data_IF_516871975600
#
_entry.id   IF_516871975600
#
_cell.length_a   1.000
_cell.length_b   1.000
_cell.length_c   1.000
_cell.angle_alpha   90.00
_cell.angle_beta   90.00
_cell.angle_gamma   90.00
#
_symmetry.space_group_name_H-M   'P 1'
#
loop_
_entity.id
_entity.type
_entity.pdbx_description
1 polymer ?
#
# COMPACT_ATOMS: atom_id res chain seq x y z
N UNK A 1 23.94 -40.47 -34.60
CA UNK A 1 23.95 -41.64 -33.79
C UNK A 1 23.02 -40.92 -32.83
N UNK A 2 21.80 -41.57 -33.08
CA UNK A 2 20.40 -41.35 -32.42
C UNK A 2 20.32 -41.59 -30.79
N UNK A 3 19.71 -41.04 -30.11
CA UNK A 3 19.49 -41.34 -29.06
C UNK A 3 18.29 -41.07 -28.29
N UNK A 4 16.90 -41.31 -28.56
CA UNK A 4 15.54 -41.26 -28.01
C UNK A 4 15.62 -41.94 -26.44
N UNK A 5 14.47 -40.86 -26.14
CA UNK A 5 14.48 -41.16 -24.82
C UNK A 5 12.77 -40.98 -24.78
N UNK A 6 12.26 -42.32 -23.72
CA UNK A 6 10.95 -42.42 -24.11
C UNK A 6 10.23 -41.61 -22.97
N UNK A 7 8.25 -41.71 -23.77
CA UNK A 7 7.57 -40.94 -22.73
C UNK A 7 7.23 -42.02 -21.26
N UNK A 8 7.28 -41.47 -20.49
CA UNK A 8 6.41 -42.74 -19.13
C UNK A 8 5.54 -41.46 -18.25
N UNK A 9 4.38 -42.04 -19.06
CA UNK A 9 2.89 -41.26 -18.66
C UNK A 9 2.75 -42.35 -17.02
N UNK A 10 2.06 -41.28 -16.24
CA UNK A 10 1.54 -41.62 -15.50
C UNK A 10 0.32 -40.82 -15.07
N UNK A 11 -0.72 -41.65 -15.25
CA UNK A 11 -2.38 -41.42 -14.62
C UNK A 11 -2.15 -41.51 -13.41
N UNK A 12 -2.85 -40.35 -12.73
CA UNK A 12 -3.34 -40.91 -11.27
C UNK A 12 -4.24 -40.14 -10.68
N UNK A 13 -5.71 -40.41 -10.96
CA UNK A 13 -6.75 -39.96 -10.65
C UNK A 13 -7.15 -40.19 -9.46
N UNK A 14 -7.17 -39.38 -8.77
CA UNK A 14 -8.00 -39.39 -7.33
C UNK A 14 -9.19 -38.09 -7.21
N UNK A 15 -10.36 -39.14 -7.38
CA UNK A 15 -11.49 -37.80 -7.04
C UNK A 15 -12.03 -38.56 -5.69
N UNK A 16 -12.08 -37.50 -4.74
CA UNK A 16 -13.26 -37.38 -3.55
C UNK A 16 -14.08 -36.36 -3.25
N UNK A 17 -15.33 -36.64 -3.18
CA UNK A 17 -16.51 -35.73 -3.46
C UNK A 17 -17.19 -35.90 -1.90
N UNK A 18 -16.75 -34.70 -1.06
CA UNK A 18 -17.72 -34.92 0.30
C UNK A 18 -18.37 -33.88 -0.46
N UNK A 19 -20.18 -34.28 0.16
CA UNK A 19 -21.04 -33.35 0.13
C UNK A 19 -21.73 -33.12 1.73
N UNK A 20 -22.42 -32.29 1.67
CA UNK A 20 -23.32 -32.06 2.74
C UNK A 20 -23.16 -31.30 3.90
N UNK A 21 -23.96 -30.45 3.88
CA UNK A 21 -24.09 -29.70 5.81
C UNK A 21 -25.54 -28.41 5.46
N UNK A 22 -26.65 -28.61 4.34
CA UNK A 22 -27.21 -27.79 4.95
C UNK A 22 -28.07 -27.72 6.37
N UNK A 23 -28.02 -26.84 7.42
CA UNK A 23 -29.06 -26.37 8.29
C UNK A 23 -29.63 -25.21 8.57
N UNK A 24 -30.76 -25.21 8.26
CA UNK A 24 -32.17 -24.25 8.25
C UNK A 24 -32.41 -24.36 9.56
N UNK A 25 -32.49 -23.31 10.45
CA UNK A 25 -32.78 -22.99 11.98
C UNK A 25 -33.74 -21.98 11.50
N UNK A 26 -35.10 -21.88 11.23
CA UNK A 26 -36.19 -21.14 11.20
C UNK A 26 -37.23 -21.91 12.72
N UNK A 27 -37.10 -20.46 13.73
CA UNK A 27 -38.38 -20.79 14.69
C UNK A 27 -38.22 -19.06 14.52
N UNK A 28 -39.69 -18.40 15.03
CA UNK A 28 -40.73 -18.63 14.79
C UNK A 28 -41.70 -17.82 15.55
N UNK A 29 -42.82 -17.57 15.27
CA UNK A 29 -43.99 -16.70 15.61
C UNK A 29 -44.51 -16.71 16.88
N UNK A 30 -44.64 -15.72 17.39
CA UNK A 30 -46.20 -16.15 18.36
C UNK A 30 -46.36 -15.07 18.86
N UNK A 31 -47.04 -14.15 19.08
CA UNK A 31 -48.82 -14.21 18.48
C UNK A 31 -49.48 -14.28 20.05
N UNK A 32 -50.10 -13.16 19.58
CA UNK A 32 -51.20 -12.31 20.93
C UNK A 32 -51.07 -12.05 21.96
N UNK A 33 -51.58 -10.76 21.71
CA UNK A 33 -52.99 -10.09 22.44
C UNK A 33 -53.24 -9.31 23.61
N UNK A 34 -53.48 -8.03 23.17
CA UNK A 34 -54.49 -7.29 24.14
C UNK A 34 -54.21 -6.28 24.92
N UNK A 35 -55.10 -5.05 24.57
CA UNK A 35 -55.81 -4.19 25.43
C UNK A 35 -54.75 -3.19 26.69
N UNK A 36 -54.69 -1.91 26.38
CA UNK A 36 -54.78 -0.66 27.33
C UNK A 36 -54.06 0.46 27.23
N UNK A 37 -54.72 1.34 26.53
CA UNK A 37 -54.54 3.03 26.52
C UNK A 37 -54.56 3.28 27.68
N UNK A 38 -54.15 4.28 28.45
CA UNK A 38 -53.85 5.51 27.77
C UNK A 38 -52.17 6.51 28.04
N UNK A 39 -51.67 7.32 27.63
CA UNK A 39 -51.49 8.93 27.90
C UNK A 39 -50.13 8.77 28.79
N UNK A 40 -49.21 9.23 28.09
CA UNK A 40 -48.69 10.13 28.15
C UNK A 40 -47.11 10.24 27.99
N UNK A 41 -46.17 11.54 27.22
CA UNK A 41 -44.75 11.60 27.42
C UNK A 41 -44.04 11.44 26.38
N UNK A 42 -44.22 12.00 24.58
CA UNK A 42 -42.87 12.76 24.51
C UNK A 42 -42.05 12.60 24.91
N UNK A 43 -40.98 11.52 24.41
CA UNK A 43 -39.29 12.18 24.42
C UNK A 43 -38.78 11.43 22.79
N UNK A 44 -38.75 12.37 21.93
CA UNK A 44 -38.23 12.06 20.92
C UNK A 44 -36.75 12.32 20.85
N UNK A 45 -36.14 10.98 21.24
CA UNK A 45 -34.72 11.14 20.80
C UNK A 45 -34.50 10.93 19.19
N UNK A 46 -34.42 11.77 18.74
CA UNK A 46 -33.49 12.19 17.62
C UNK A 46 -32.40 11.54 17.54
N UNK A 47 -32.37 9.98 16.51
CA UNK A 47 -31.07 9.67 16.09
C UNK A 47 -30.70 10.72 15.51
N UNK A 48 -29.50 11.69 16.28
CA UNK A 48 -28.55 11.88 15.00
C UNK A 48 -27.87 10.98 13.99
N UNK A 49 -28.13 10.48 12.62
CA UNK A 49 -27.47 10.27 12.06
C UNK A 49 -26.04 10.89 12.21
N UNK A 50 -25.24 10.58 12.40
CA UNK A 50 -23.46 10.59 12.63
C UNK A 50 -22.97 10.71 11.25
N UNK A 51 -23.31 11.69 10.43
CA UNK A 51 -22.47 12.12 9.48
C UNK A 51 -21.08 11.42 9.61
N UNK A 52 -20.19 10.55 9.09
CA UNK A 52 -19.36 10.36 8.77
C UNK A 52 -18.30 11.72 9.02
N UNK A 53 -17.80 12.14 9.68
CA UNK A 53 -16.67 13.38 9.84
C UNK A 53 -15.80 12.44 9.07
N UNK A 54 -15.54 14.12 8.06
CA UNK A 54 -14.54 13.77 7.10
C UNK A 54 -12.78 14.20 8.45
N UNK A 55 -12.45 12.74 8.10
CA UNK A 55 -11.18 12.72 8.97
C UNK A 55 -10.92 14.04 8.11
N UNK A 56 -10.77 15.18 9.47
CA UNK A 56 -9.47 15.99 9.12
C UNK A 56 -8.05 15.97 8.84
N UNK A 57 -8.02 15.78 7.77
CA UNK A 57 -6.14 16.12 7.57
C UNK A 57 -5.72 16.20 8.60
N UNK A 58 -5.00 15.39 9.15
CA UNK A 58 -4.02 15.80 10.61
C UNK A 58 -2.48 15.77 9.58
N UNK A 59 -2.22 17.48 9.68
CA UNK A 59 -1.36 17.85 8.36
C UNK A 59 -0.50 17.92 9.72
N UNK A 60 0.12 16.65 9.66
CA UNK A 60 1.26 16.30 10.55
C UNK A 60 2.62 16.87 9.40
N UNK A 61 3.26 17.92 9.76
CA UNK A 61 4.30 18.26 8.97
C UNK A 61 4.89 16.98 8.28
N UNK A 62 4.89 16.95 6.73
CA UNK A 62 5.81 16.05 6.22
C UNK A 62 7.52 15.84 7.07
N UNK A 63 7.86 14.41 6.77
CA UNK A 63 9.35 14.43 7.61
C UNK A 63 9.95 15.09 6.18
N UNK A 64 9.57 14.57 4.56
CA UNK A 64 10.68 15.47 3.58
C UNK A 64 9.38 15.67 2.54
N UNK A 65 10.11 16.39 1.85
CA UNK A 65 9.29 16.55 0.41
C UNK A 65 10.71 16.72 -0.80
N UNK A 66 10.66 15.50 -1.91
CA UNK A 66 11.03 15.91 -2.71
C UNK A 66 10.26 16.17 -4.32
N UNK A 67 10.76 17.22 -4.32
CA UNK A 67 10.37 17.73 -5.89
C UNK A 67 10.53 16.72 -6.76
N UNK A 68 9.76 16.60 -7.33
CA UNK A 68 9.59 15.71 -8.92
C UNK A 68 9.56 16.89 -10.23
N UNK A 69 9.25 15.94 -11.24
CA UNK A 69 9.06 16.69 -13.01
C UNK A 69 7.78 16.99 -12.85
N UNK A 70 7.54 17.70 -13.47
CA UNK A 70 6.27 18.51 -14.46
C UNK A 70 5.06 18.50 -13.00
N UNK A 71 5.59 19.16 -12.10
CA UNK A 71 4.58 18.93 -10.97
C UNK A 71 4.56 18.23 -9.97
N UNK A 72 5.69 16.84 -10.21
CA UNK A 72 4.83 15.93 -9.17
C UNK A 72 5.96 16.06 -7.98
N UNK A 73 5.20 15.93 -6.83
CA UNK A 73 5.98 15.91 -5.25
C UNK A 73 5.78 14.96 -4.75
N UNK A 74 6.78 14.25 -4.41
CA UNK A 74 7.00 13.07 -3.15
C UNK A 74 6.64 13.90 -1.78
N UNK A 75 5.29 13.95 -1.02
CA UNK A 75 5.53 14.25 0.40
C UNK A 75 5.68 12.98 0.83
N UNK A 76 6.73 12.74 2.05
CA UNK A 76 7.11 11.27 3.25
C UNK A 76 6.55 12.03 4.39
N UNK A 77 5.95 10.99 4.85
CA UNK A 77 4.79 11.69 6.07
C UNK A 77 5.41 10.32 7.56
N UNK A 78 5.80 8.88 7.22
CA UNK A 78 6.84 8.28 7.64
C UNK A 78 8.06 7.25 7.26
N UNK A 79 8.97 7.60 8.18
CA UNK A 79 9.92 6.26 8.01
C UNK A 79 10.19 5.71 9.12
N UNK A 80 9.53 4.04 9.19
CA UNK A 80 9.39 3.33 10.04
C UNK A 80 10.21 2.23 10.10
N UNK A 81 10.78 1.71 11.31
CA UNK A 81 11.40 0.42 11.64
C UNK A 81 10.25 -0.30 11.99
N UNK A 82 10.26 -1.88 11.50
CA UNK A 82 9.40 -2.31 11.86
C UNK A 82 10.35 -3.92 12.86
N UNK A 83 9.59 -4.72 13.30
CA UNK A 83 10.11 -6.05 14.60
C UNK A 83 11.06 -6.92 13.33
N UNK A 84 10.76 -6.88 12.08
CA UNK A 84 11.01 -7.98 10.94
C UNK A 84 11.90 -7.71 9.91
N UNK A 85 12.75 -6.35 10.93
CA UNK A 85 14.14 -5.78 9.77
C UNK A 85 14.29 -5.09 8.65
N UNK A 86 12.96 -4.45 8.56
CA UNK A 86 12.14 -3.46 7.60
C UNK A 86 12.18 -2.35 7.95
N UNK A 87 12.57 -1.04 6.91
CA UNK A 87 12.12 0.09 7.17
C UNK A 87 11.16 0.51 6.45
N UNK A 88 9.74 0.90 6.58
CA UNK A 88 8.69 1.19 5.58
C UNK A 88 8.86 2.86 5.95
N UNK A 89 9.70 3.47 4.34
CA UNK A 89 8.87 4.76 4.16
C UNK A 89 7.15 5.09 3.49
N UNK A 90 6.79 5.80 4.01
CA UNK A 90 5.23 6.24 3.62
C UNK A 90 5.03 7.84 3.28
N UNK A 91 3.86 7.67 2.36
CA UNK A 91 4.09 9.32 2.14
C UNK A 91 2.84 9.66 0.73
N UNK A 92 2.57 10.34 0.21
CA UNK A 92 2.15 10.67 -1.15
C UNK A 92 2.74 11.32 -1.91
N UNK A 93 2.21 10.59 -3.10
CA UNK A 93 2.87 11.40 -4.58
C UNK A 93 1.64 11.97 -5.18
N UNK A 94 2.08 13.65 -5.11
CA UNK A 94 1.08 14.69 -5.11
C UNK A 94 1.38 15.09 -6.74
N UNK A 95 0.04 15.21 -7.83
CA UNK A 95 0.51 16.45 -8.48
C UNK A 95 0.01 17.68 -8.39
N UNK A 96 0.73 18.80 -7.87
CA UNK A 96 1.18 20.25 -7.65
C UNK A 96 0.95 21.10 -8.91
N UNK A 97 1.04 20.38 -10.18
CA UNK A 97 1.01 21.13 -11.69
C UNK A 97 -1.01 20.90 -12.19
N UNK A 98 -0.96 21.84 -12.77
CA UNK A 98 -2.03 22.11 -13.67
C UNK A 98 -2.63 21.42 -14.55
N UNK A 99 -2.03 20.42 -14.70
CA UNK A 99 -2.51 19.30 -16.09
C UNK A 99 -2.09 17.76 -15.13
N UNK A 100 -2.92 16.83 -16.03
CA UNK A 100 -2.47 15.41 -15.03
C UNK A 100 -1.18 15.18 -15.89
N UNK A 101 -0.61 14.68 -15.08
CA UNK A 101 1.33 13.61 -15.29
C UNK A 101 1.10 12.27 -15.43
N UNK A 102 1.70 11.96 -16.62
CA UNK A 102 1.97 10.38 -16.59
C UNK A 102 3.39 9.87 -15.52
N UNK A 103 2.98 9.49 -14.89
CA UNK A 103 4.12 8.98 -13.86
C UNK A 103 5.27 8.50 -14.66
N UNK A 104 6.19 9.05 -14.51
CA UNK A 104 7.68 8.78 -14.85
C UNK A 104 7.87 7.22 -14.88
N UNK A 105 8.28 6.12 -15.73
CA UNK A 105 8.79 4.78 -16.10
C UNK A 105 10.12 4.75 -15.25
N UNK A 106 11.02 5.97 -15.15
CA UNK A 106 12.17 6.04 -14.27
C UNK A 106 12.30 5.36 -12.97
N UNK A 107 10.99 5.91 -12.78
CA UNK A 107 10.68 5.93 -11.01
C UNK A 107 10.83 4.08 -10.53
N UNK A 108 10.65 2.96 -11.33
CA UNK A 108 10.57 1.81 -11.43
C UNK A 108 12.05 1.33 -10.93
N UNK A 109 13.03 2.02 -11.70
CA UNK A 109 14.69 1.90 -11.72
C UNK A 109 15.23 1.36 -13.31
N UNK A 110 14.95 0.36 -14.16
CA UNK A 110 15.20 -0.13 -14.76
C UNK A 110 14.64 -0.38 -15.88
N UNK A 111 14.02 -0.37 -17.08
CA UNK A 111 13.14 -0.99 -18.21
C UNK A 111 12.84 -2.23 -17.89
N UNK A 112 13.87 -2.99 -17.10
CA UNK A 112 13.86 -4.49 -17.38
C UNK A 112 12.16 -4.56 -16.26
N UNK A 113 12.46 -4.01 -15.16
CA UNK A 113 11.58 -3.87 -13.83
C UNK A 113 10.47 -3.31 -14.57
N UNK A 114 10.09 -2.61 -15.63
CA UNK A 114 8.89 -1.82 -16.07
C UNK A 114 7.84 -2.73 -16.59
N UNK A 115 8.88 -4.01 -17.32
CA UNK A 115 8.26 -4.98 -18.05
C UNK A 115 7.72 -6.03 -17.45
N UNK A 116 8.78 -5.99 -16.48
CA UNK A 116 7.98 -7.24 -15.98
C UNK A 116 7.11 -6.97 -14.45
N UNK A 117 6.92 -5.62 -13.81
CA UNK A 117 6.65 -5.18 -13.05
C UNK A 117 5.75 -4.26 -12.81
N UNK A 118 5.66 -3.72 -14.18
CA UNK A 118 5.14 -2.49 -14.38
C UNK A 118 5.32 -1.36 -13.64
N UNK A 119 4.75 0.02 -13.87
CA UNK A 119 5.26 1.47 -13.44
C UNK A 119 5.29 1.19 -11.72
N UNK A 120 6.56 1.18 -10.95
CA UNK A 120 6.16 1.14 -9.25
C UNK A 120 7.43 2.43 -9.09
N UNK A 121 7.60 2.21 -7.33
CA UNK A 121 8.92 3.14 -7.15
C UNK A 121 9.87 2.24 -6.70
N UNK A 122 10.29 1.15 -7.49
CA UNK A 122 11.17 0.40 -7.16
C UNK A 122 12.32 0.58 -7.52
N UNK A 123 12.58 1.70 -8.01
CA UNK A 123 13.97 2.47 -8.46
C UNK A 123 14.34 3.31 -6.97
N UNK A 124 13.63 4.09 -5.84
CA UNK A 124 13.91 4.36 -4.55
C UNK A 124 15.13 3.61 -3.94
N UNK A 125 16.40 4.28 -3.58
CA UNK A 125 17.00 4.28 -2.05
C UNK A 125 17.12 4.98 -1.44
N UNK A 126 17.56 4.55 0.46
CA UNK A 126 18.06 4.64 1.39
C UNK A 126 19.25 5.25 1.68
N UNK A 127 20.10 5.92 1.70
CA UNK A 127 21.13 6.00 1.67
C UNK A 127 22.13 6.53 2.89
N UNK A 128 22.39 5.87 3.40
CA UNK A 128 23.33 5.85 4.87
C UNK A 128 24.85 6.76 4.15
N UNK A 129 24.94 8.29 4.62
CA UNK A 129 25.96 8.93 3.68
C UNK A 129 27.24 8.39 4.86
N UNK A 130 26.77 8.59 6.29
CA UNK A 130 28.06 8.05 7.27
C UNK A 130 28.57 6.84 7.39
N UNK A 131 28.14 5.47 7.05
CA UNK A 131 27.90 4.02 7.19
C UNK A 131 28.78 3.96 5.39
N UNK A 132 28.27 4.78 4.29
CA UNK A 132 28.42 4.82 3.13
C UNK A 132 27.80 3.64 2.89
N UNK A 133 26.74 3.17 2.89
CA UNK A 133 25.89 2.22 2.33
C UNK A 133 24.25 2.67 1.85
N UNK A 134 24.23 2.00 0.89
CA UNK A 134 22.78 1.99 -0.43
C UNK A 134 21.83 1.06 0.24
N UNK A 135 20.53 1.44 0.48
CA UNK A 135 19.53 0.03 0.79
C UNK A 135 18.54 0.50 -0.22
N UNK A 136 18.43 -0.24 -1.47
CA UNK A 136 17.61 -0.31 -2.39
C UNK A 136 16.24 -1.16 -1.63
N UNK A 137 14.91 -0.81 -2.69
CA UNK A 137 13.84 -1.20 -2.43
C UNK A 137 13.23 -2.88 -2.45
N UNK A 138 13.23 -3.64 -1.02
CA UNK A 138 13.16 -4.93 -1.03
C UNK A 138 12.25 -5.65 -2.50
N UNK A 139 12.43 -6.72 -2.52
CA UNK A 139 12.09 -7.48 -3.35
C UNK A 139 11.04 -8.93 -2.73
N UNK A 140 10.26 -9.72 -3.41
CA UNK A 140 9.64 -10.48 -3.24
C UNK A 140 10.20 -11.76 -4.19
N UNK A 141 10.16 -13.21 -3.42
CA UNK A 141 10.84 -14.34 -4.06
C UNK A 141 10.66 -14.44 -5.87
N UNK A 142 9.84 -13.58 -6.66
CA UNK A 142 9.36 -13.63 -8.01
C UNK A 142 9.75 -12.47 -8.67
N UNK A 143 10.78 -11.89 -7.74
CA UNK A 143 11.17 -10.00 -7.82
C UNK A 143 10.35 -8.90 -7.94
N UNK A 144 9.25 -8.81 -7.62
CA UNK A 144 8.60 -8.03 -7.74
C UNK A 144 8.84 -6.96 -6.76
N UNK A 145 8.79 -5.49 -6.31
CA UNK A 145 9.39 -4.67 -5.47
C UNK A 145 8.32 -4.73 -4.47
N UNK A 146 8.92 -4.46 -3.24
CA UNK A 146 7.93 -4.43 -1.96
C UNK A 146 7.43 -2.24 -1.54
N UNK A 147 7.11 -1.88 -3.07
CA UNK A 147 6.35 -0.50 -3.07
C UNK A 147 5.04 -1.16 -3.67
N UNK A 148 4.72 0.54 -3.46
CA UNK A 148 3.35 0.90 -4.78
C UNK A 148 3.44 0.41 -5.81
N UNK A 149 2.47 -0.18 -6.52
CA UNK A 149 2.78 -0.53 -8.39
C UNK A 149 1.58 -0.05 -8.97
N UNK A 150 1.52 -0.38 -10.58
CA UNK A 150 0.46 0.25 -11.65
C UNK A 150 0.03 1.43 -11.39
N UNK A 151 0.90 2.39 -10.98
CA UNK A 151 1.08 3.66 -11.60
C UNK A 151 0.20 4.06 -13.08
N UNK A 152 -0.49 4.85 -13.49
CA UNK A 152 -0.87 5.67 -14.57
C UNK A 152 -0.86 7.41 -15.07
N UNK A 153 -0.97 7.80 -14.15
CA UNK A 153 -1.48 9.53 -14.70
C UNK A 153 -1.84 9.60 -13.43
N UNK A 154 -1.44 10.83 -12.86
CA UNK A 154 -1.74 11.82 -11.34
C UNK A 154 -2.42 12.86 -12.31
N UNK A 155 -3.69 12.92 -11.72
CA UNK A 155 -4.74 14.42 -12.50
C UNK A 155 -4.15 15.34 -11.47
N UNK A 156 -4.44 16.79 -11.81
CA UNK A 156 -4.36 17.90 -11.43
C UNK A 156 -4.92 18.14 -9.85
N UNK A 157 -3.84 18.34 -8.73
CA UNK A 157 -4.14 18.47 -7.42
C UNK A 157 -3.96 17.05 -6.81
N UNK A 158 -4.72 15.76 -7.83
CA UNK A 158 -4.33 14.66 -7.31
C UNK A 158 -3.32 13.95 -5.92
N UNK A 159 -3.68 13.25 -4.76
CA UNK A 159 -2.56 12.55 -4.12
C UNK A 159 -2.50 11.06 -3.89
N UNK A 160 -2.19 10.70 -4.36
CA UNK A 160 -1.77 9.21 -4.12
C UNK A 160 -1.05 8.05 -3.05
N UNK A 161 -1.30 7.71 -2.16
CA UNK A 161 -0.56 6.79 -1.10
C UNK A 161 -0.10 6.09 -1.60
N UNK A 162 1.25 6.17 -1.19
CA UNK A 162 2.42 5.60 -1.59
C UNK A 162 2.95 5.07 -0.16
N UNK A 163 4.06 3.49 -0.23
CA UNK A 163 4.76 3.18 0.62
C UNK A 163 5.96 2.92 -0.08
N UNK A 164 7.49 2.32 0.31
CA UNK A 164 8.36 2.05 -0.07
C UNK A 164 9.17 1.26 1.23
N UNK A 165 9.57 -0.38 0.72
CA UNK A 165 10.23 -0.90 2.21
C UNK A 165 11.98 -1.21 1.74
N UNK A 166 12.49 -1.27 2.50
CA UNK A 166 13.71 -1.02 2.19
C UNK A 166 14.40 -2.56 3.60
N UNK A 167 15.36 -2.62 3.04
CA UNK A 167 16.27 -3.39 4.66
C UNK A 167 16.18 -2.55 5.51
N UNK A 168 16.19 -3.05 6.78
CA UNK A 168 16.63 -2.03 7.81
C UNK A 168 17.84 -1.39 8.34
N UNK A 169 18.72 -0.62 7.57
CA UNK A 169 19.82 0.04 8.23
C UNK A 169 20.58 -0.49 9.93
N UNK A 170 21.73 0.00 10.33
CA UNK A 170 21.96 -0.52 11.73
C UNK A 170 20.79 0.84 12.82
N UNK A 171 20.53 0.13 13.61
CA UNK A 171 19.72 1.14 14.69
C UNK A 171 20.51 2.58 14.89
N UNK A 172 21.35 2.74 14.91
CA UNK A 172 22.84 3.80 15.03
C UNK A 172 22.36 4.60 13.62
N UNK A 173 21.80 4.20 12.77
CA UNK A 173 21.73 5.34 11.35
C UNK A 173 19.89 5.71 11.51
N UNK A 174 19.82 6.92 12.22
CA UNK A 174 18.57 7.10 12.01
C UNK A 174 18.26 8.62 11.11
N UNK A 175 19.21 8.73 10.47
CA UNK A 175 19.03 9.47 9.57
C UNK A 175 19.67 9.06 7.98
N UNK A 176 18.59 9.28 7.37
CA UNK A 176 19.16 8.54 5.71
C UNK A 176 18.69 9.81 4.83
N UNK A 177 19.73 9.96 3.77
CA UNK A 177 18.90 10.38 2.60
C UNK A 177 17.72 9.64 1.25
N UNK A 178 17.01 10.12 1.32
CA UNK A 178 15.77 9.10 0.51
C UNK A 178 16.11 9.75 -1.14
N UNK A 179 16.33 8.52 -1.83
CA UNK A 179 16.48 9.10 -3.42
C UNK A 179 15.50 8.25 -3.90
N UNK A 180 14.92 9.46 -5.24
CA UNK A 180 14.04 8.62 -6.12
C UNK A 180 14.18 9.08 -7.61
N UNK A 181 14.66 8.21 -8.78
CA UNK A 181 15.00 8.74 -9.85
C UNK A 181 13.87 9.89 -10.19
N UNK A 182 15.00 11.40 -10.93
CA UNK A 182 14.27 11.92 -11.57
C UNK A 182 13.73 13.13 -10.40
N UNK A 183 13.45 12.75 -9.01
CA UNK A 183 13.30 13.67 -7.85
C UNK A 183 14.45 14.14 -7.37
N UNK A 184 14.06 15.62 -6.17
CA UNK A 184 15.19 16.19 -5.67
C UNK A 184 15.31 15.18 -4.28
N UNK A 185 16.69 15.41 -3.78
CA UNK A 185 17.04 14.02 -2.67
C UNK A 185 17.10 14.73 -1.61
N UNK A 186 16.11 14.45 -0.66
CA UNK A 186 16.02 14.37 1.03
C UNK A 186 16.24 13.88 2.03
N UNK A 187 16.92 14.41 3.31
CA UNK A 187 16.97 14.06 4.39
C UNK A 187 15.78 13.54 5.22
N UNK A 188 15.94 12.01 5.74
CA UNK A 188 14.72 11.99 6.13
C UNK A 188 15.03 11.24 7.53
N UNK A 189 14.34 11.18 8.60
CA UNK A 189 14.82 10.16 10.02
C UNK A 189 13.71 9.29 9.78
N UNK A 190 14.51 7.68 10.37
CA UNK A 190 13.68 7.06 10.46
C UNK A 190 13.81 6.75 12.38
N UNK A 191 12.08 6.61 12.74
CA UNK A 191 11.73 5.93 13.85
C UNK A 191 11.56 4.57 14.00
N UNK A 192 11.29 4.28 15.24
CA UNK A 192 11.27 3.14 15.81
C UNK A 192 12.36 1.99 16.14
#
# INVERSE_FOLDING_TARGET
MSMGFTTKARRGLVAVPVAIGLAFGVSGCGGGGDDGKPDAAVSASRSSASKPDAQEENSEKPLAELKGPSGLMLKVTAAQRDAGGFVTVSGDLKNDGSKTVTVPAQLSGNETEIIRNGRSLGGATLVDSKGKKRYYVLRDTDGRPLTTTNFSAVKAGEALPVFMQFPAPPASATEMTLQLPMFSTSVIEISG
#
